data_IF_622376327799
#
_entry.id   IF_622376327799
#
_cell.length_a   1.000
_cell.length_b   1.000
_cell.length_c   1.000
_cell.angle_alpha   90.00
_cell.angle_beta   90.00
_cell.angle_gamma   90.00
#
_symmetry.space_group_name_H-M   'P 1'
#
loop_
_entity.id
_entity.type
_entity.pdbx_description
1 polymer ?
#
# COMPACT_ATOMS: atom_id res chain seq x y z
N UNK A 1 48.35 -15.69 14.62
CA UNK A 1 46.48 -16.04 15.29
C UNK A 1 45.13 -15.46 15.76
N UNK A 2 45.60 -13.61 14.79
CA UNK A 2 44.52 -12.62 15.90
C UNK A 2 43.61 -12.65 14.71
N UNK A 3 44.19 -12.48 13.28
CA UNK A 3 43.09 -11.55 12.28
C UNK A 3 42.23 -12.45 11.87
N UNK A 4 41.85 -13.78 11.85
CA UNK A 4 40.61 -14.54 11.41
C UNK A 4 39.72 -14.79 12.71
N UNK A 5 39.83 -14.08 13.45
CA UNK A 5 38.83 -13.86 14.84
C UNK A 5 37.60 -12.80 14.38
N UNK A 6 38.67 -11.76 14.00
CA UNK A 6 37.74 -10.36 13.82
C UNK A 6 37.36 -10.24 12.51
N UNK A 7 37.41 -11.11 11.51
CA UNK A 7 36.88 -10.99 10.21
C UNK A 7 35.51 -11.80 9.93
N UNK A 8 35.75 -13.10 11.26
CA UNK A 8 34.35 -13.87 11.54
C UNK A 8 33.43 -12.74 12.09
N UNK A 9 33.70 -11.85 13.03
CA UNK A 9 32.67 -11.22 13.46
C UNK A 9 32.11 -10.33 12.92
N UNK A 10 32.89 -9.65 12.04
CA UNK A 10 32.62 -8.61 10.86
C UNK A 10 31.55 -8.94 9.76
N UNK A 11 31.73 -10.47 9.48
CA UNK A 11 30.79 -11.18 8.45
C UNK A 11 29.20 -11.21 9.31
N UNK A 12 29.69 -11.85 10.99
CA UNK A 12 28.64 -12.00 11.71
C UNK A 12 27.65 -10.60 11.41
N UNK A 13 28.49 -9.89 12.00
CA UNK A 13 27.49 -8.49 12.41
C UNK A 13 26.83 -7.97 10.65
N UNK A 14 27.46 -8.50 9.87
CA UNK A 14 26.66 -8.15 8.30
C UNK A 14 25.54 -8.70 8.04
N UNK A 15 25.07 -10.25 8.39
CA UNK A 15 23.72 -11.00 8.76
C UNK A 15 22.98 -10.75 8.99
N UNK A 16 23.31 -10.11 10.03
CA UNK A 16 22.36 -9.85 11.07
C UNK A 16 21.42 -8.45 10.87
N UNK A 17 21.89 -7.67 9.85
CA UNK A 17 21.46 -6.25 9.62
C UNK A 17 20.26 -6.95 8.17
N UNK A 18 20.34 -8.04 7.77
CA UNK A 18 19.01 -8.55 6.68
C UNK A 18 17.96 -8.92 7.61
N UNK A 19 17.93 -9.42 8.34
CA UNK A 19 16.94 -10.11 9.32
C UNK A 19 15.44 -9.04 9.41
N UNK A 20 15.72 -7.38 8.89
CA UNK A 20 14.56 -6.68 9.55
C UNK A 20 13.74 -6.89 7.97
N UNK A 21 13.56 -7.86 7.55
CA UNK A 21 12.47 -8.61 6.81
C UNK A 21 11.13 -8.88 7.14
N UNK A 22 10.40 -7.82 6.82
CA UNK A 22 8.85 -7.80 6.91
C UNK A 22 8.34 -7.01 8.99
N UNK A 23 9.10 -5.88 8.65
CA UNK A 23 8.52 -4.43 9.81
C UNK A 23 7.47 -4.06 8.98
N UNK A 24 6.58 -4.73 8.16
CA UNK A 24 5.40 -4.06 7.89
C UNK A 24 4.55 -4.03 9.19
N UNK A 25 4.64 -2.74 10.02
CA UNK A 25 3.20 -2.53 10.98
C UNK A 25 1.94 -2.77 10.44
N UNK A 26 0.99 -3.93 11.01
CA UNK A 26 -0.19 -4.11 10.16
C UNK A 26 -0.48 -2.57 10.24
N UNK A 27 -1.49 -2.91 9.40
CA UNK A 27 -2.52 -1.30 9.21
C UNK A 27 -3.74 -1.33 10.28
N UNK A 28 -3.84 -0.54 10.63
CA UNK A 28 -4.73 -0.53 12.13
C UNK A 28 -6.18 0.15 11.77
N UNK A 29 -6.20 0.59 9.99
CA UNK A 29 -7.76 0.46 8.84
C UNK A 29 -7.12 -0.35 7.85
N UNK A 30 -7.76 -1.26 7.56
CA UNK A 30 -8.19 -1.33 5.84
C UNK A 30 -9.51 -0.99 5.32
N UNK A 31 -9.85 -0.20 4.48
CA UNK A 31 -10.63 -0.06 3.65
C UNK A 31 -11.01 -0.42 1.94
N UNK A 32 -11.91 -1.38 1.34
CA UNK A 32 -11.73 -1.97 -0.13
C UNK A 32 -13.08 -0.65 -0.72
N UNK A 33 -12.62 -0.71 -1.80
CA UNK A 33 -13.39 0.21 -2.50
C UNK A 33 -13.71 -0.80 -4.42
N UNK A 34 -14.50 -0.56 -4.74
CA UNK A 34 -14.90 -1.02 -6.26
C UNK A 34 -14.96 0.23 -7.46
N UNK A 35 -14.40 0.43 -7.91
CA UNK A 35 -13.74 1.22 -9.22
C UNK A 35 -14.67 1.37 -10.33
N UNK A 36 -14.99 0.12 -10.54
CA UNK A 36 -16.17 -0.21 -11.50
C UNK A 36 -15.40 -0.21 -13.10
N UNK A 37 -14.57 0.45 -13.58
CA UNK A 37 -14.03 0.28 -14.89
C UNK A 37 -12.53 1.28 -14.86
N UNK A 38 -11.80 1.72 -15.79
CA UNK A 38 -10.39 1.86 -16.31
C UNK A 38 -10.89 3.52 -15.74
N UNK A 39 -12.19 4.42 -16.72
CA UNK A 39 -12.27 5.77 -15.64
C UNK A 39 -12.50 6.08 -14.33
N UNK A 40 -12.83 4.91 -13.57
CA UNK A 40 -13.29 4.46 -12.53
C UNK A 40 -11.53 4.51 -11.37
N UNK A 41 -10.86 3.69 -12.29
CA UNK A 41 -9.55 3.79 -11.90
C UNK A 41 -8.49 4.93 -12.16
N UNK A 42 -8.42 5.79 -13.28
CA UNK A 42 -8.25 6.91 -13.47
C UNK A 42 -8.61 8.29 -12.40
N UNK A 43 -9.58 8.30 -12.44
CA UNK A 43 -10.64 9.17 -11.23
C UNK A 43 -9.74 8.98 -9.72
N UNK A 44 -9.65 7.43 -9.39
CA UNK A 44 -9.09 7.52 -8.16
C UNK A 44 -7.69 7.48 -7.89
N UNK A 45 -6.92 7.81 -8.83
CA UNK A 45 -5.46 7.96 -9.14
C UNK A 45 -5.25 9.61 -8.79
N UNK A 46 -6.37 10.08 -9.51
CA UNK A 46 -6.10 11.54 -9.62
C UNK A 46 -6.81 11.73 -7.72
N UNK A 47 -7.76 11.53 -7.16
CA UNK A 47 -8.38 11.80 -5.86
C UNK A 47 -7.14 11.25 -5.27
N UNK A 48 -6.25 10.48 -5.45
CA UNK A 48 -4.83 10.03 -4.32
C UNK A 48 -4.08 11.01 -4.39
N UNK A 49 -3.82 11.71 -5.56
CA UNK A 49 -2.84 12.67 -6.12
C UNK A 49 -3.35 13.73 -5.17
N UNK A 50 -4.39 14.35 -5.81
CA UNK A 50 -4.71 15.25 -4.93
C UNK A 50 -4.83 15.07 -3.25
N UNK A 51 -5.30 14.46 -2.79
CA UNK A 51 -4.83 13.65 -1.59
C UNK A 51 -3.39 14.26 -1.05
N UNK A 52 -2.81 13.53 -1.28
CA UNK A 52 -1.48 13.74 -1.40
C UNK A 52 -0.96 15.50 -1.23
N UNK A 53 -1.54 16.34 -2.77
CA UNK A 53 -0.78 17.14 -2.83
C UNK A 53 -1.44 17.91 -1.23
N UNK A 54 -2.95 18.12 -0.92
CA UNK A 54 -3.34 18.88 -0.02
C UNK A 54 -2.77 18.47 1.58
N UNK A 55 -2.57 17.35 1.70
CA UNK A 55 -2.33 16.81 3.12
C UNK A 55 -0.54 17.39 3.04
N UNK A 56 -0.05 17.99 1.53
CA UNK A 56 1.76 17.77 1.64
C UNK A 56 2.13 16.67 1.88
N UNK A 57 1.79 15.26 1.42
CA UNK A 57 2.43 14.10 1.55
C UNK A 57 3.05 13.90 0.11
N UNK A 58 3.83 12.73 -0.03
CA UNK A 58 4.26 12.30 -1.34
C UNK A 58 3.39 11.32 -1.66
N UNK A 59 3.53 11.61 -3.12
CA UNK A 59 2.37 10.42 -3.82
C UNK A 59 3.40 9.85 -4.01
N UNK A 60 2.99 8.34 -4.50
CA UNK A 60 3.58 7.31 -4.75
C UNK A 60 2.81 6.51 -5.67
N UNK A 61 3.23 6.58 -7.16
CA UNK A 61 2.45 5.47 -7.75
C UNK A 61 3.18 4.07 -8.44
N UNK A 62 2.72 3.00 -7.83
CA UNK A 62 4.27 2.14 -8.26
C UNK A 62 3.53 0.82 -9.37
N UNK A 63 2.25 1.18 -9.67
CA UNK A 63 2.00 0.22 -10.59
C UNK A 63 2.31 -0.16 -11.65
N UNK A 64 2.72 0.67 -12.36
CA UNK A 64 3.95 0.25 -13.77
C UNK A 64 5.32 -0.32 -13.39
N UNK A 65 5.97 -0.14 -12.01
CA UNK A 65 6.93 -0.80 -11.87
C UNK A 65 6.50 -2.32 -11.18
N UNK A 66 5.87 -2.79 -10.87
CA UNK A 66 5.40 -3.59 -10.13
C UNK A 66 4.73 -4.57 -11.43
N UNK A 67 4.31 -4.00 -12.44
CA UNK A 67 3.92 -4.74 -13.58
C UNK A 67 5.41 -5.37 -14.27
N UNK A 68 6.10 -4.34 -14.26
CA UNK A 68 7.67 -4.63 -14.65
C UNK A 68 8.36 -5.42 -13.88
N UNK A 69 8.42 -5.45 -12.46
CA UNK A 69 8.87 -6.37 -11.99
C UNK A 69 8.02 -7.96 -12.03
N UNK A 70 6.70 -8.14 -12.06
CA UNK A 70 6.17 -9.07 -12.02
C UNK A 70 6.20 -9.69 -13.61
N UNK A 71 6.48 -9.03 -14.38
CA UNK A 71 6.81 -9.77 -16.24
C UNK A 71 8.26 -10.40 -15.79
N UNK A 72 8.77 -9.84 -15.42
CA UNK A 72 10.64 -10.25 -15.06
C UNK A 72 10.49 -12.03 -14.36
N UNK A 73 9.13 -12.04 -13.37
CA UNK A 73 9.16 -12.84 -12.92
C UNK A 73 7.91 -14.35 -13.93
N UNK A 74 7.68 -14.00 -14.85
CA UNK A 74 6.53 -14.50 -15.76
C UNK A 74 5.26 -14.62 -14.95
N UNK A 75 5.42 -13.55 -13.82
CA UNK A 75 3.52 -13.46 -13.60
C UNK A 75 3.11 -12.22 -14.46
N UNK A 76 2.21 -12.13 -14.57
CA UNK A 76 1.58 -11.27 -15.75
C UNK A 76 -0.04 -11.20 -15.50
N UNK A 77 -0.88 -10.42 -14.44
CA UNK A 77 -2.08 -10.32 -14.53
C UNK A 77 -2.93 -9.54 -16.10
N UNK A 78 -4.08 -10.36 -16.04
CA UNK A 78 -4.69 -9.45 -17.65
C UNK A 78 -5.27 -8.17 -17.05
N UNK A 79 -4.96 -7.39 -16.30
CA UNK A 79 -5.35 -6.42 -16.20
C UNK A 79 -4.07 -5.42 -15.69
N UNK A 80 -4.60 -4.02 -16.05
CA UNK A 80 -3.98 -2.64 -14.91
C UNK A 80 -3.17 -3.14 -13.77
N UNK A 81 -2.13 -3.15 -12.90
CA UNK A 81 -1.89 -2.91 -11.80
C UNK A 81 -2.37 -1.73 -11.40
N UNK A 82 -2.76 -1.55 -9.93
CA UNK A 82 -2.29 -0.31 -9.13
C UNK A 82 -2.27 -0.51 -8.09
N UNK A 83 -0.97 0.04 -7.50
CA UNK A 83 -0.36 0.41 -6.88
C UNK A 83 0.07 2.09 -6.43
N UNK A 84 -0.78 2.53 -5.14
CA UNK A 84 -0.63 3.56 -4.61
C UNK A 84 0.22 3.62 -3.39
N UNK A 85 0.64 4.64 -3.17
CA UNK A 85 1.01 5.06 -2.10
C UNK A 85 0.98 6.44 -1.51
N UNK A 86 0.45 7.01 -0.44
CA UNK A 86 0.57 8.11 0.04
C UNK A 86 1.32 8.72 1.56
N UNK A 87 2.64 8.69 1.48
CA UNK A 87 3.83 8.91 3.19
C UNK A 87 3.69 10.14 3.24
N UNK A 88 3.44 10.41 4.56
CA UNK A 88 3.68 11.59 5.01
C UNK A 88 4.80 11.41 5.81
N UNK A 89 5.30 12.43 7.52
CA UNK A 89 6.67 12.42 8.17
C UNK A 89 6.04 11.64 8.92
N UNK A 90 6.98 11.16 9.99
CA UNK A 90 6.51 10.55 10.79
C UNK A 90 6.14 8.88 10.89
N UNK A 91 5.83 8.11 9.87
CA UNK A 91 5.56 6.86 9.35
C UNK A 91 4.44 7.25 8.93
N UNK A 92 3.27 7.95 8.96
CA UNK A 92 2.17 7.98 8.96
C UNK A 92 2.07 7.89 7.19
N UNK A 93 1.61 6.36 6.90
CA UNK A 93 1.26 6.54 5.86
C UNK A 93 0.07 5.72 5.37
N UNK A 94 -0.43 5.32 3.87
CA UNK A 94 -1.69 4.47 3.18
C UNK A 94 -0.61 3.74 2.37
N UNK A 95 -0.80 2.95 1.78
CA UNK A 95 -0.44 1.56 0.98
C UNK A 95 -1.68 1.29 0.12
N UNK A 96 -1.71 0.54 -0.96
CA UNK A 96 -2.74 -0.25 -1.58
C UNK A 96 -2.57 -0.62 -2.96
N UNK A 97 -3.73 -1.26 -3.42
CA UNK A 97 -3.50 -1.17 -4.85
C UNK A 97 -4.75 -2.45 -4.58
N UNK A 98 -4.52 -3.74 -5.95
CA UNK A 98 -5.37 -4.32 -6.81
C UNK A 98 -4.72 -5.85 -6.96
N UNK A 99 -3.60 -5.80 -6.35
CA UNK A 99 -2.89 -7.39 -6.38
C UNK A 99 -3.46 -8.35 -5.39
N UNK A 100 -4.04 -9.25 -6.22
CA UNK A 100 -4.48 -10.31 -5.63
C UNK A 100 -6.26 -10.15 -5.27
N UNK A 101 -6.63 -8.83 -6.14
CA UNK A 101 -7.99 -8.77 -6.25
C UNK A 101 -8.63 -8.48 -7.80
N UNK A 102 -9.44 -8.23 -7.89
CA UNK A 102 -10.32 -7.52 -9.30
C UNK A 102 -9.95 -6.73 -9.79
N UNK A 103 -10.28 -6.46 -11.27
CA UNK A 103 -9.14 -5.26 -12.31
C UNK A 103 -9.58 -4.29 -11.37
N UNK A 104 -10.40 -3.78 -11.31
CA UNK A 104 -10.89 -2.87 -10.67
C UNK A 104 -11.26 -2.19 -9.37
N UNK A 105 -10.71 -3.15 -8.72
CA UNK A 105 -11.13 -3.77 -7.15
C UNK A 105 -9.75 -3.46 -6.15
N UNK A 106 -9.84 -2.41 -5.22
CA UNK A 106 -8.68 -1.73 -4.42
C UNK A 106 -8.62 -2.01 -2.96
N UNK A 107 -8.00 -2.67 -2.51
CA UNK A 107 -7.16 -2.60 -0.74
C UNK A 107 -6.70 -1.72 -0.85
N UNK A 108 -6.93 -0.38 0.24
CA UNK A 108 -5.93 0.29 1.35
C UNK A 108 -5.84 0.03 2.64
N UNK A 109 -4.48 0.09 2.72
CA UNK A 109 -4.16 0.09 4.28
C UNK A 109 -3.75 1.32 4.83
N UNK A 110 -4.21 2.00 6.32
CA UNK A 110 -3.79 2.80 7.04
C UNK A 110 -2.51 2.51 7.93
N UNK A 111 -1.54 2.65 7.64
CA UNK A 111 -0.02 2.80 8.86
C UNK A 111 -0.07 3.42 10.06
N UNK A 112 0.00 3.75 11.27
CA UNK A 112 0.35 4.58 12.10
C UNK A 112 1.81 4.68 12.45
N UNK A 113 2.22 6.19 11.89
CA UNK A 113 3.33 7.14 12.55
C UNK A 113 3.21 6.83 14.24
N UNK A 114 4.21 7.72 14.32
CA UNK A 114 4.34 8.12 15.84
C UNK A 114 3.50 8.54 16.29
N UNK A 115 2.45 9.48 15.91
CA UNK A 115 1.28 10.15 16.12
C UNK A 115 0.34 9.38 16.08
N UNK A 116 -0.59 8.49 16.66
CA UNK A 116 -1.85 7.77 15.96
C UNK A 116 -2.90 8.28 16.01
N UNK A 117 -3.04 9.78 16.37
CA UNK A 117 -4.01 10.50 16.19
C UNK A 117 -4.10 10.95 15.04
N UNK A 118 -2.97 11.56 14.71
CA UNK A 118 -2.75 12.54 13.29
C UNK A 118 -2.79 11.59 11.80
N UNK A 119 -2.80 10.02 12.53
CA UNK A 119 -2.62 8.88 11.56
C UNK A 119 -4.16 8.31 11.37
N UNK A 120 -4.93 8.64 12.72
CA UNK A 120 -6.51 8.85 12.13
C UNK A 120 -6.88 9.38 11.79
N UNK A 121 -6.81 10.68 12.13
CA UNK A 121 -7.51 11.89 11.16
C UNK A 121 -7.34 11.85 10.25
N UNK A 122 -5.74 11.61 9.22
CA UNK A 122 -5.33 11.22 7.46
C UNK A 122 -6.48 10.16 7.32
N UNK A 123 -6.54 9.25 7.60
CA UNK A 123 -7.56 7.94 7.46
C UNK A 123 -8.75 8.20 7.58
N UNK A 124 -9.29 9.31 8.30
CA UNK A 124 -10.58 10.01 8.31
C UNK A 124 -10.70 10.78 6.86
N UNK A 125 -9.94 11.65 6.32
CA UNK A 125 -10.16 12.50 5.29
C UNK A 125 -9.64 11.65 4.58
N UNK A 126 -9.03 10.60 4.00
CA UNK A 126 -9.05 9.65 2.55
C UNK A 126 -10.51 8.70 2.38
N UNK A 127 -10.76 8.37 3.77
CA UNK A 127 -12.33 7.66 3.61
C UNK A 127 -13.06 8.66 2.99
N UNK A 128 -13.23 9.72 3.97
CA UNK A 128 -14.55 11.32 3.38
C UNK A 128 -14.06 11.20 2.03
N UNK A 129 -13.13 11.39 1.56
CA UNK A 129 -12.90 11.93 0.13
C UNK A 129 -13.76 10.83 -1.13
N UNK A 130 -12.87 9.17 -0.54
CA UNK A 130 -13.58 8.15 -1.61
C UNK A 130 -14.72 7.81 -1.12
N UNK A 131 -15.87 8.08 -0.26
CA UNK A 131 -17.07 8.27 0.09
C UNK A 131 -17.62 8.92 -0.38
N UNK A 132 -17.41 9.84 -1.06
CA UNK A 132 -18.04 10.91 -1.79
C UNK A 132 -18.44 10.30 -3.50
N UNK A 133 -16.99 9.36 -3.91
CA UNK A 133 -17.31 8.67 -5.27
C UNK A 133 -17.75 7.23 -5.53
N UNK A 134 -17.41 6.45 -4.55
CA UNK A 134 -17.60 5.33 -3.88
C UNK A 134 -18.35 4.52 -3.14
N UNK A 135 -18.82 3.23 -2.86
CA UNK A 135 -18.89 2.89 -1.28
C UNK A 135 -17.64 2.46 -1.09
N UNK A 136 -17.36 2.49 0.38
CA UNK A 136 -16.15 2.45 0.67
C UNK A 136 -16.65 0.88 2.19
N UNK A 137 -16.00 -0.28 1.70
CA UNK A 137 -16.16 -0.96 2.67
C UNK A 137 -14.66 -1.25 3.60
N UNK A 138 -15.39 -1.38 5.07
CA UNK A 138 -14.04 -1.51 6.08
C UNK A 138 -13.69 -2.86 5.98
N UNK A 139 -12.72 -3.83 5.98
CA UNK A 139 -12.20 -4.79 5.69
C UNK A 139 -12.50 -5.48 7.46
N UNK A 140 -12.49 -6.39 8.27
CA UNK A 140 -12.67 -6.26 9.28
C UNK A 140 -11.21 -7.07 10.07
N UNK A 141 -10.60 -6.43 10.96
CA UNK A 141 -9.28 -6.42 12.16
C UNK A 141 -9.08 -8.08 11.64
N UNK A 142 -7.90 -8.52 10.97
CA UNK A 142 -6.76 -9.67 11.36
C UNK A 142 -7.35 -10.59 9.96
N UNK A 143 -8.55 -10.04 9.35
CA UNK A 143 -8.60 -10.06 7.85
C UNK A 143 -8.10 -9.90 6.62
N UNK A 144 -7.81 -10.10 5.54
CA UNK A 144 -6.98 -9.52 4.22
C UNK A 144 -8.57 -8.97 3.85
N UNK A 145 -8.12 -7.61 2.86
CA UNK A 145 -9.72 -8.00 1.50
C UNK A 145 -9.65 -9.05 0.72
N UNK A 146 -10.75 -9.03 0.04
CA UNK A 146 -11.02 -10.24 -0.76
C UNK A 146 -12.19 -9.84 -1.89
N UNK A 147 -11.80 -10.86 -2.83
CA UNK A 147 -12.85 -10.40 -3.84
C UNK A 147 -14.34 -9.97 -3.50
N UNK A 148 -14.74 -8.68 -4.08
CA UNK A 148 -16.38 -8.34 -4.09
C UNK A 148 -17.01 -9.14 -5.27
N UNK A 149 -18.37 -9.61 -4.90
CA UNK A 149 -18.74 -10.83 -5.90
C UNK A 149 -19.42 -8.98 -7.05
N UNK A 150 -19.55 -8.27 -6.98
CA UNK A 150 -20.25 -7.06 -7.58
C UNK A 150 -19.23 -6.39 -8.82
N UNK A 151 -17.91 -6.62 -8.29
CA UNK A 151 -16.54 -5.41 -8.58
C UNK A 151 -16.32 -6.45 -9.93
N UNK A 152 -16.14 -5.80 -11.12
CA UNK A 152 -15.85 -6.12 -12.58
C UNK A 152 -14.33 -7.19 -12.35
N UNK A 153 -14.39 -8.27 -12.80
CA UNK A 153 -13.35 -9.08 -13.03
C UNK A 153 -12.44 -8.71 -14.22
#
# INVERSE_FOLDING_TARGET
MVTKRYLLLAILASILGMLVGCSGQRPFLTVQICLKNNRGAATFMDTMRTIADTEHMQFIDGGALTQKSLATMNVSPNYQLIYVGVKGDQGISMEGGNMGLSAYEVALGFSGGSNPSEAHRFADVVVEKLRKKWPVYTVPPGHGATSMKDCAR
#
